data_IF_422374816615
#
_entry.id   IF_422374816615
#
_cell.length_a   1.000
_cell.length_b   1.000
_cell.length_c   1.000
_cell.angle_alpha   90.00
_cell.angle_beta   90.00
_cell.angle_gamma   90.00
#
_symmetry.space_group_name_H-M   'P 1'
#
loop_
_entity.id
_entity.type
_entity.pdbx_description
1 polymer ?
#
# COMPACT_ATOMS: atom_id res chain seq x y z
N UNK A 1 -11.50 12.27 -13.63
CA UNK A 1 -11.51 11.84 -12.34
C UNK A 1 -10.92 10.30 -11.04
N UNK A 2 -11.31 9.33 -12.48
CA UNK A 2 -10.62 8.64 -11.98
C UNK A 2 -9.58 8.43 -12.29
N UNK A 3 -7.96 9.17 -13.04
CA UNK A 3 -7.03 9.38 -12.64
C UNK A 3 -6.06 9.58 -11.48
N UNK A 4 -7.20 10.78 -10.69
CA UNK A 4 -6.53 11.09 -9.41
C UNK A 4 -6.76 9.97 -8.27
N UNK A 5 -8.18 9.42 -8.41
CA UNK A 5 -8.89 8.12 -7.86
C UNK A 5 -7.57 7.08 -7.73
N UNK A 6 -7.07 6.34 -8.68
CA UNK A 6 -6.11 5.45 -9.00
C UNK A 6 -4.95 6.19 -8.30
N UNK A 7 -4.40 6.61 -8.59
CA UNK A 7 -3.03 7.51 -7.92
C UNK A 7 -3.11 7.46 -6.27
N UNK A 8 -4.19 7.88 -5.59
CA UNK A 8 -4.49 8.44 -4.74
C UNK A 8 -4.76 6.78 -4.00
N UNK A 9 -5.64 5.86 -4.51
CA UNK A 9 -5.71 4.77 -4.05
C UNK A 9 -4.73 4.17 -3.62
N UNK A 10 -3.79 4.12 -4.74
CA UNK A 10 -2.34 3.54 -4.67
C UNK A 10 -1.51 4.10 -3.29
N UNK A 11 -1.45 5.48 -3.43
CA UNK A 11 -0.59 6.03 -2.06
C UNK A 11 -1.58 5.47 -0.61
N UNK A 12 -2.45 5.64 -0.89
CA UNK A 12 -3.33 5.20 0.52
C UNK A 12 -2.78 3.76 0.81
N UNK A 13 -2.96 2.50 -0.17
CA UNK A 13 -2.24 1.58 -0.22
C UNK A 13 -1.16 0.98 0.83
N UNK A 14 0.03 1.91 0.31
CA UNK A 14 1.12 2.00 0.26
C UNK A 14 1.37 2.18 1.93
N UNK A 15 0.92 3.48 2.12
CA UNK A 15 0.98 3.99 3.47
C UNK A 15 -0.18 3.00 4.59
N UNK A 16 -0.84 2.27 4.55
CA UNK A 16 -1.82 1.17 5.43
C UNK A 16 -0.85 0.38 4.94
N UNK A 17 -0.12 -0.13 4.05
CA UNK A 17 0.48 -1.37 4.02
C UNK A 17 1.69 -1.32 4.62
N UNK A 18 2.39 -0.27 4.83
CA UNK A 18 3.73 -0.18 5.51
C UNK A 18 3.33 0.08 6.94
N UNK A 19 2.65 0.42 7.47
CA UNK A 19 2.11 0.42 8.91
C UNK A 19 1.63 -0.74 9.13
N UNK A 20 0.62 -1.62 8.74
CA UNK A 20 0.39 -2.94 8.86
C UNK A 20 1.69 -3.97 8.86
N UNK A 21 2.05 -3.93 7.70
CA UNK A 21 3.75 -4.31 8.08
C UNK A 21 4.53 -4.13 9.09
N UNK A 22 4.73 -3.01 9.15
CA UNK A 22 5.46 -2.67 10.63
C UNK A 22 4.74 -2.81 12.24
N UNK A 23 3.96 -3.42 11.89
CA UNK A 23 3.17 -3.62 13.01
C UNK A 23 3.08 -4.89 13.46
N UNK A 24 2.96 -6.26 11.79
CA UNK A 24 2.87 -7.33 12.09
C UNK A 24 4.36 -7.71 12.39
N UNK A 25 5.76 -7.15 11.95
CA UNK A 25 6.49 -7.49 12.23
C UNK A 25 7.27 -7.25 14.12
N UNK A 26 6.29 -6.16 14.53
CA UNK A 26 6.53 -5.38 16.13
C UNK A 26 7.20 -4.11 16.16
N UNK A 27 7.43 -3.45 14.83
CA UNK A 27 8.02 -2.54 14.65
C UNK A 27 7.35 -1.10 15.13
N UNK A 28 5.87 -1.47 15.01
CA UNK A 28 4.94 -0.43 15.06
C UNK A 28 3.90 -1.21 16.38
N UNK A 29 3.79 -0.81 17.73
CA UNK A 29 3.06 -1.18 18.69
C UNK A 29 1.64 -0.41 19.04
N UNK A 30 0.73 -1.41 20.13
CA UNK A 30 -0.32 -0.19 20.85
C UNK A 30 -2.00 -0.59 19.86
N UNK A 31 -1.43 -2.08 19.11
CA UNK A 31 -3.11 -2.60 18.82
C UNK A 31 -3.11 -4.28 18.67
N UNK A 32 -3.87 -4.65 17.99
CA UNK A 32 -3.99 -5.79 18.24
C UNK A 32 -3.30 -6.90 17.45
N UNK A 33 -2.74 -5.94 15.88
CA UNK A 33 -2.05 -6.38 14.77
C UNK A 33 -0.68 -6.84 15.38
N UNK A 34 -0.19 -6.43 16.47
CA UNK A 34 1.18 -6.30 16.86
C UNK A 34 1.77 -7.25 16.85
N UNK A 35 2.88 -7.78 16.49
CA UNK A 35 3.98 -8.70 16.34
C UNK A 35 3.09 -10.24 15.87
N UNK A 36 2.17 -9.77 15.08
CA UNK A 36 1.40 -10.91 14.39
C UNK A 36 1.96 -11.00 12.61
N UNK A 37 2.34 -12.41 12.78
CA UNK A 37 2.60 -12.53 10.76
C UNK A 37 1.85 -12.38 10.15
N UNK A 38 0.55 -12.54 10.29
CA UNK A 38 -0.57 -12.39 9.50
C UNK A 38 -0.29 -10.95 8.44
N UNK A 39 -0.41 -9.86 9.68
CA UNK A 39 -0.24 -8.54 9.28
C UNK A 39 0.91 -7.63 8.30
N UNK A 40 1.70 -8.78 8.72
CA UNK A 40 2.82 -8.54 7.83
C UNK A 40 2.79 -9.01 6.76
N UNK A 41 1.92 -9.94 6.75
CA UNK A 41 2.17 -10.74 5.26
C UNK A 41 0.84 -10.18 4.59
N UNK A 42 -0.20 -9.15 4.86
CA UNK A 42 -1.37 -8.62 4.69
C UNK A 42 -0.82 -7.47 4.38
N UNK A 43 0.64 -6.55 5.25
CA UNK A 43 0.90 -4.99 4.94
C UNK A 43 1.92 -5.26 3.78
N UNK A 44 2.63 -6.66 3.53
CA UNK A 44 3.31 -6.12 1.97
C UNK A 44 2.92 -6.59 1.10
N UNK A 45 1.59 -7.57 0.88
CA UNK A 45 1.08 -7.72 -0.32
C UNK A 45 0.76 -5.80 -0.28
N UNK A 46 -0.33 -5.45 0.46
CA UNK A 46 -1.37 -3.88 0.45
C UNK A 46 -0.12 -3.11 -0.42
N UNK A 47 1.43 -2.87 0.03
CA UNK A 47 2.46 -2.04 -0.28
C UNK A 47 2.11 -2.64 -1.80
N UNK A 48 2.50 -4.00 -2.14
CA UNK A 48 2.87 -4.10 -3.22
C UNK A 48 1.57 -3.80 -4.47
N UNK A 49 0.38 -4.00 -4.11
CA UNK A 49 -0.89 -4.01 -4.63
C UNK A 49 -0.90 -1.67 -5.18
N UNK A 50 -0.20 -1.17 -3.96
CA UNK A 50 -0.37 -0.10 -4.42
C UNK A 50 0.97 0.63 -4.75
N UNK A 51 1.87 -0.20 -5.42
CA UNK A 51 3.15 0.44 -5.94
C UNK A 51 2.76 -0.19 -7.25
N UNK A 52 2.22 -1.42 -7.51
CA UNK A 52 1.04 -1.37 -8.91
C UNK A 52 0.33 -0.69 -9.46
N UNK A 53 -0.49 -0.13 -8.86
CA UNK A 53 -1.49 0.85 -8.85
C UNK A 53 -1.09 2.46 -9.32
N UNK A 54 -0.01 2.23 -8.67
CA UNK A 54 0.97 3.89 -8.57
C UNK A 54 1.84 4.07 -10.08
N UNK A 55 2.73 2.51 -10.25
CA UNK A 55 2.97 2.07 -11.47
C UNK A 55 2.14 2.51 -12.50
N UNK A 56 0.91 1.64 -12.74
CA UNK A 56 -0.28 1.59 -13.75
C UNK A 56 -0.74 2.72 -13.96
N UNK A 57 -1.00 3.98 -12.81
CA UNK A 57 -1.32 5.33 -12.75
C UNK A 57 -0.30 6.16 -14.09
N UNK A 58 1.04 6.16 -13.60
CA UNK A 58 2.00 6.58 -14.17
C UNK A 58 2.33 6.17 -15.39
N UNK A 59 1.94 5.06 -16.15
CA UNK A 59 2.42 3.97 -17.26
C UNK A 59 1.48 5.07 -18.41
N UNK A 60 0.32 5.29 -17.71
CA UNK A 60 -0.87 5.07 -18.88
C UNK A 60 -0.60 7.04 -18.94
N UNK A 61 -0.46 7.45 -17.75
CA UNK A 61 -0.18 8.89 -18.29
C UNK A 61 0.75 9.19 -19.51
N UNK A 62 1.71 8.59 -19.55
CA UNK A 62 2.71 8.39 -20.68
C UNK A 62 1.89 7.59 -21.70
N UNK A 63 1.21 7.89 -22.36
CA UNK A 63 0.61 7.09 -23.34
C UNK A 63 -0.63 7.93 -23.86
N UNK A 64 -1.14 9.04 -23.34
CA UNK A 64 -1.60 10.10 -24.00
C UNK A 64 -0.63 11.19 -24.29
N UNK A 65 -0.25 11.34 -25.62
CA UNK A 65 0.17 12.61 -26.33
C UNK A 65 -0.64 13.84 -26.27
#
# INVERSE_FOLDING_TARGET
MLRGAAGGLGLVCVLAGAVFFGQGIGAIGGSFMTGKREWAVIGALLVAAGLALLAAARFRDRRVP
#
